data_IF_608010722486
#
_entry.id   IF_608010722486
#
_cell.length_a   1.000
_cell.length_b   1.000
_cell.length_c   1.000
_cell.angle_alpha   90.00
_cell.angle_beta   90.00
_cell.angle_gamma   90.00
#
_symmetry.space_group_name_H-M   'P 1'
#
loop_
_entity.id
_entity.type
_entity.pdbx_description
1 polymer ?
#
# COMPACT_ATOMS: atom_id res chain seq x y z
N UNK A 1 -48.63 -4.12 14.99
CA UNK A 1 -47.31 -3.82 13.97
C UNK A 1 -47.68 -2.86 12.76
N UNK A 2 -47.22 -1.78 12.98
CA UNK A 2 -47.74 -0.30 12.10
C UNK A 2 -46.84 -0.51 11.21
N UNK A 3 -47.35 -0.87 9.77
CA UNK A 3 -47.18 -0.75 8.72
C UNK A 3 -46.91 0.68 8.20
N UNK A 4 -45.98 1.22 8.20
CA UNK A 4 -45.52 2.68 7.70
C UNK A 4 -45.26 2.67 6.26
N UNK A 5 -46.46 2.91 5.57
CA UNK A 5 -46.30 2.58 4.00
C UNK A 5 -45.29 4.26 3.30
N UNK A 6 -44.27 3.82 3.40
CA UNK A 6 -43.30 4.90 2.78
C UNK A 6 -43.60 5.04 1.16
N UNK A 7 -43.21 6.23 1.28
CA UNK A 7 -43.20 6.68 -0.52
C UNK A 7 -43.29 5.60 -1.74
N UNK A 8 -43.29 5.36 -2.74
CA UNK A 8 -42.81 5.37 -3.52
C UNK A 8 -41.36 5.78 -3.69
N UNK A 9 -40.03 4.68 -4.49
CA UNK A 9 -39.10 5.24 -3.83
C UNK A 9 -37.67 5.59 -2.88
N UNK A 10 -38.76 5.09 -1.49
CA UNK A 10 -37.97 5.18 -0.82
C UNK A 10 -37.99 4.13 0.04
N UNK A 11 -36.21 3.68 -0.20
CA UNK A 11 -35.99 2.37 0.36
C UNK A 11 -36.07 2.27 2.28
N UNK A 12 -36.64 1.54 2.80
CA UNK A 12 -36.79 0.79 4.77
C UNK A 12 -35.30 1.13 4.87
N UNK A 13 -34.96 1.48 6.15
CA UNK A 13 -33.54 1.46 6.83
C UNK A 13 -34.24 0.76 8.08
N UNK A 14 -33.04 -0.07 8.24
CA UNK A 14 -33.23 -0.99 9.78
C UNK A 14 -33.21 -0.16 11.03
N UNK A 15 -34.00 0.07 12.15
CA UNK A 15 -34.27 1.07 12.77
C UNK A 15 -32.63 0.83 13.43
N UNK A 16 -31.95 -0.29 13.84
CA UNK A 16 -30.58 -0.59 14.11
C UNK A 16 -29.31 0.36 13.79
N UNK A 17 -29.60 0.52 12.36
CA UNK A 17 -28.57 1.56 11.39
C UNK A 17 -29.63 3.31 11.67
N UNK A 18 -30.13 3.51 12.49
CA UNK A 18 -30.70 4.86 12.48
C UNK A 18 -29.75 5.45 13.51
N UNK A 19 -28.87 6.76 13.15
CA UNK A 19 -28.04 7.06 14.26
C UNK A 19 -29.00 7.95 15.35
N UNK A 20 -28.82 7.74 16.65
CA UNK A 20 -29.63 8.09 17.93
C UNK A 20 -29.38 9.60 17.85
N UNK A 21 -30.08 10.69 17.57
CA UNK A 21 -29.55 12.12 17.69
C UNK A 21 -29.44 12.69 18.91
N UNK A 22 -29.92 11.79 19.89
CA UNK A 22 -29.31 11.95 21.68
C UNK A 22 -27.78 12.44 21.53
N UNK A 23 -27.57 14.15 22.34
CA UNK A 23 -26.05 13.94 22.27
C UNK A 23 -25.75 13.34 23.84
N UNK A 24 -24.94 12.71 23.12
CA UNK A 24 -24.04 11.54 24.27
C UNK A 24 -22.67 12.14 24.43
N UNK A 25 -22.46 12.99 25.41
CA UNK A 25 -20.99 13.08 26.44
C UNK A 25 -19.66 12.61 25.78
N UNK A 26 -19.24 13.24 24.91
CA UNK A 26 -18.27 12.64 24.30
C UNK A 26 -17.11 12.68 25.57
N UNK A 27 -16.74 11.62 25.65
CA UNK A 27 -15.76 10.83 26.92
C UNK A 27 -14.34 11.86 26.21
N UNK A 28 -13.42 12.41 27.14
CA UNK A 28 -12.07 13.59 27.35
C UNK A 28 -11.35 12.49 26.42
N UNK A 29 -11.39 12.47 25.03
CA UNK A 29 -10.33 11.51 24.81
C UNK A 29 -8.84 11.70 24.74
N UNK A 30 -8.45 13.03 25.68
CA UNK A 30 -7.39 13.96 25.72
C UNK A 30 -6.55 12.57 26.68
N UNK A 31 -7.19 12.05 27.88
CA UNK A 31 -6.30 11.31 28.74
C UNK A 31 -5.83 10.06 27.99
N UNK A 32 -5.96 9.75 26.86
CA UNK A 32 -5.32 8.42 26.12
C UNK A 32 -3.77 9.03 25.53
N UNK A 33 -3.61 10.41 25.26
CA UNK A 33 -2.90 10.89 24.66
C UNK A 33 -1.06 10.91 25.38
N UNK A 34 -0.96 10.54 26.80
CA UNK A 34 -0.09 10.59 27.34
C UNK A 34 1.04 9.61 27.47
N UNK A 35 0.37 8.17 27.16
CA UNK A 35 1.26 6.93 27.27
C UNK A 35 1.95 6.36 26.36
N UNK A 36 2.53 7.08 25.26
CA UNK A 36 2.76 6.38 24.21
C UNK A 36 4.35 6.66 24.31
N UNK A 37 4.66 7.34 25.16
CA UNK A 37 6.13 7.55 25.49
C UNK A 37 6.67 7.03 26.28
N UNK A 38 6.98 5.15 25.74
CA UNK A 38 7.87 4.61 25.73
C UNK A 38 9.49 4.48 25.67
N UNK A 39 10.14 5.12 26.66
CA UNK A 39 11.31 5.70 27.17
C UNK A 39 11.69 7.23 27.75
N UNK A 40 11.75 6.70 29.11
CA UNK A 40 12.51 7.22 30.06
C UNK A 40 12.44 7.91 31.45
N UNK A 41 12.31 6.36 32.43
CA UNK A 41 12.68 7.15 33.13
C UNK A 41 13.16 8.33 33.92
N UNK A 42 12.51 9.22 34.20
CA UNK A 42 12.73 9.98 35.28
C UNK A 42 11.78 10.68 36.09
N UNK A 43 11.66 10.05 37.42
CA UNK A 43 10.58 10.74 38.24
C UNK A 43 11.55 12.40 38.82
N UNK A 44 10.19 13.19 38.64
CA UNK A 44 10.27 14.07 39.00
C UNK A 44 8.67 14.97 39.27
N UNK A 45 8.43 14.33 40.87
CA UNK A 45 6.93 15.00 40.99
C UNK A 45 7.32 16.89 41.36
N UNK A 46 6.26 17.39 41.10
CA UNK A 46 5.59 18.71 41.75
C UNK A 46 4.62 19.67 40.94
N UNK A 47 3.63 18.82 41.45
CA UNK A 47 2.78 19.71 42.25
C UNK A 47 2.61 21.28 42.07
N UNK A 48 1.13 22.03 41.34
CA UNK A 48 0.63 23.46 41.52
C UNK A 48 0.40 24.24 40.69
N UNK A 49 -0.59 24.41 39.89
CA UNK A 49 -0.82 25.33 39.22
C UNK A 49 -0.61 26.82 39.79
N UNK A 50 -0.55 27.77 39.10
CA UNK A 50 -1.20 29.37 39.54
C UNK A 50 -1.27 29.84 37.72
N UNK A 51 -2.11 30.45 37.05
CA UNK A 51 -2.36 31.49 36.17
C UNK A 51 -1.60 32.47 36.84
N UNK A 52 -0.60 33.15 35.65
CA UNK A 52 0.31 34.54 36.20
C UNK A 52 -0.33 35.19 34.52
N UNK A 53 -0.42 36.62 34.77
CA UNK A 53 -1.32 37.22 34.16
C UNK A 53 0.26 37.97 33.28
N UNK A 54 0.01 38.73 31.97
CA UNK A 54 0.68 39.72 31.91
C UNK A 54 2.44 40.38 32.06
N UNK A 55 2.75 39.97 30.75
CA UNK A 55 4.38 40.76 31.20
C UNK A 55 5.42 40.41 30.28
N UNK A 56 5.04 41.58 29.19
CA UNK A 56 6.00 41.02 28.07
C UNK A 56 7.68 41.04 27.97
N UNK A 57 8.13 39.92 28.41
CA UNK A 57 9.94 39.57 28.37
C UNK A 57 9.90 39.02 26.71
N UNK A 58 10.53 40.03 26.34
CA UNK A 58 11.00 39.95 25.08
C UNK A 58 11.57 38.33 24.74
N UNK A 59 11.06 37.51 24.16
CA UNK A 59 11.83 36.06 23.88
C UNK A 59 12.97 35.86 23.55
N UNK A 60 14.05 35.39 23.88
CA UNK A 60 15.49 35.42 22.80
C UNK A 60 14.60 34.57 21.31
N UNK A 61 15.83 35.28 20.47
CA UNK A 61 16.02 34.80 19.07
C UNK A 61 15.49 32.60 19.13
N UNK A 62 16.47 32.47 19.78
CA UNK A 62 16.66 30.68 20.01
C UNK A 62 14.79 30.55 20.66
N UNK A 63 14.39 30.90 21.80
CA UNK A 63 13.08 30.80 22.39
C UNK A 63 12.28 30.91 21.48
N UNK A 64 12.01 31.96 20.59
CA UNK A 64 10.69 32.18 19.14
C UNK A 64 11.10 31.41 18.41
N UNK A 65 11.85 30.50 18.30
CA UNK A 65 12.18 29.45 16.99
C UNK A 65 11.91 27.70 17.84
N UNK A 66 12.54 28.06 18.87
CA UNK A 66 11.58 26.95 19.84
C UNK A 66 10.04 26.78 19.82
N UNK A 67 9.41 28.14 20.12
CA UNK A 67 7.95 28.09 20.42
C UNK A 67 7.28 27.47 18.85
N UNK A 68 7.89 28.38 17.62
CA UNK A 68 7.32 28.12 16.47
C UNK A 68 7.63 27.12 16.05
N UNK A 69 8.79 26.28 16.18
CA UNK A 69 8.90 24.46 15.87
C UNK A 69 8.00 23.81 16.48
N UNK A 70 7.40 23.99 17.83
CA UNK A 70 6.48 23.48 18.79
C UNK A 70 5.19 23.58 18.65
N UNK A 71 4.73 24.86 17.83
CA UNK A 71 3.38 24.97 17.17
C UNK A 71 3.62 24.07 16.11
N UNK A 72 4.58 24.52 15.04
CA UNK A 72 4.15 23.44 13.93
C UNK A 72 4.11 22.06 14.09
N UNK A 73 4.62 21.49 15.38
CA UNK A 73 4.16 20.60 15.57
C UNK A 73 3.21 19.82 15.69
N UNK A 74 2.40 20.77 17.20
CA UNK A 74 0.94 21.01 17.19
C UNK A 74 -0.02 20.85 16.12
N UNK A 75 0.46 21.94 14.96
CA UNK A 75 -0.38 21.57 13.83
C UNK A 75 -0.38 20.78 12.99
N UNK A 76 0.56 20.17 13.02
CA UNK A 76 0.66 18.74 12.07
C UNK A 76 0.09 17.42 12.39
N UNK A 77 -0.62 16.53 11.66
CA UNK A 77 -1.77 16.21 12.24
C UNK A 77 -0.87 14.74 12.68
N UNK A 78 -1.90 14.23 13.50
CA UNK A 78 -2.23 12.73 14.19
C UNK A 78 -0.63 12.12 13.70
N UNK A 79 -0.45 11.68 12.47
CA UNK A 79 0.28 10.78 11.96
C UNK A 79 1.45 10.51 11.92
N UNK A 80 2.29 10.65 12.93
CA UNK A 80 3.61 11.22 13.13
C UNK A 80 4.30 9.63 13.76
N UNK A 81 3.17 9.21 14.30
CA UNK A 81 3.93 7.60 15.28
C UNK A 81 3.40 6.19 14.55
N UNK A 82 2.84 6.27 13.09
CA UNK A 82 2.82 5.21 12.73
C UNK A 82 4.00 4.83 11.82
N UNK A 83 4.89 3.42 12.45
CA UNK A 83 5.75 2.82 11.97
C UNK A 83 5.30 1.54 10.77
N UNK A 84 5.45 2.02 9.66
CA UNK A 84 5.10 0.87 8.71
C UNK A 84 6.19 0.13 8.64
N UNK A 85 5.89 -1.30 8.98
CA UNK A 85 6.83 -2.37 8.75
C UNK A 85 6.95 -2.41 7.36
N UNK A 86 8.56 -2.53 6.68
CA UNK A 86 9.00 -2.76 5.58
C UNK A 86 9.36 -4.29 5.46
N UNK A 87 8.63 -5.00 4.58
CA UNK A 87 9.11 -6.00 4.01
C UNK A 87 10.01 -6.31 3.53
N UNK A 88 11.09 -7.42 2.81
CA UNK A 88 12.00 -7.34 2.01
C UNK A 88 11.97 -8.75 1.95
N UNK A 89 12.50 -8.93 0.43
CA UNK A 89 13.25 -10.20 0.12
C UNK A 89 14.44 -10.36 0.45
N UNK A 90 14.68 -11.86 1.02
CA UNK A 90 15.96 -11.95 1.21
C UNK A 90 17.27 -12.30 0.13
N UNK A 91 16.91 -12.44 -1.40
CA UNK A 91 17.63 -11.99 -2.22
C UNK A 91 17.01 -10.63 -2.43
N UNK A 92 18.20 -9.75 -3.16
CA UNK A 92 17.22 -8.87 -3.56
C UNK A 92 18.40 -8.95 -5.24
N UNK A 93 17.10 -9.11 -5.88
CA UNK A 93 17.92 -9.55 -7.47
C UNK A 93 17.43 -7.65 -7.96
N UNK A 94 18.80 -7.89 -9.11
CA UNK A 94 18.60 -6.53 -9.91
C UNK A 94 17.51 -6.34 -10.51
N UNK A 95 17.34 -4.72 -10.41
CA UNK A 95 15.88 -4.35 -11.09
C UNK A 95 15.82 -4.53 -12.80
N UNK A 96 16.93 -4.20 -13.25
CA UNK A 96 17.10 -4.11 -14.31
C UNK A 96 17.13 -5.49 -14.97
N UNK A 97 17.92 -6.64 -14.30
CA UNK A 97 17.53 -7.77 -14.56
C UNK A 97 15.93 -8.31 -14.52
N UNK A 98 15.75 -8.29 -13.40
CA UNK A 98 14.46 -8.65 -12.93
C UNK A 98 13.39 -7.86 -14.26
N UNK A 99 13.60 -7.44 -14.72
CA UNK A 99 12.66 -6.39 -16.26
C UNK A 99 13.06 -7.11 -17.47
N UNK A 100 13.87 -8.27 -17.43
CA UNK A 100 14.55 -9.28 -18.68
C UNK A 100 15.44 -8.24 -19.53
N UNK A 101 15.60 -7.17 -18.53
CA UNK A 101 17.10 -6.57 -19.07
C UNK A 101 18.26 -6.92 -18.44
N UNK A 102 19.88 -6.14 -19.63
CA UNK A 102 21.13 -6.30 -19.55
C UNK A 102 21.36 -4.98 -18.30
N UNK A 103 22.03 -5.77 -17.07
CA UNK A 103 22.60 -4.65 -16.05
C UNK A 103 23.93 -4.00 -16.72
N UNK A 104 23.39 -3.10 -17.26
CA UNK A 104 24.94 -1.71 -17.53
C UNK A 104 25.94 -1.90 -15.98
N UNK A 105 26.00 -2.12 -14.82
CA UNK A 105 26.52 -2.28 -14.10
C UNK A 105 27.26 -3.74 -13.91
N UNK A 106 26.65 -4.99 -14.72
CA UNK A 106 27.47 -6.13 -14.86
C UNK A 106 28.00 -6.69 -13.81
N UNK A 107 29.13 -7.56 -13.19
CA UNK A 107 29.41 -7.67 -12.24
C UNK A 107 29.37 -7.06 -11.14
N UNK A 108 29.99 -5.66 -10.87
CA UNK A 108 29.86 -5.03 -9.95
C UNK A 108 28.53 -4.17 -9.26
N UNK A 109 27.60 -4.38 -9.84
CA UNK A 109 26.03 -4.89 -9.01
C UNK A 109 26.14 -5.00 -7.87
N UNK A 110 25.21 -3.91 -6.99
CA UNK A 110 24.64 -3.55 -5.57
C UNK A 110 23.94 -5.14 -5.55
N UNK A 111 23.27 -5.33 -6.30
CA UNK A 111 22.15 -6.56 -6.32
C UNK A 111 22.63 -7.97 -6.70
N UNK A 112 22.40 -8.91 -6.53
CA UNK A 112 21.99 -9.94 -7.30
C UNK A 112 21.68 -9.99 -8.52
N UNK A 113 22.24 -10.83 -9.99
CA UNK A 113 22.15 -11.49 -10.72
C UNK A 113 21.79 -12.67 -11.16
N UNK A 114 21.75 -13.50 -10.04
CA UNK A 114 21.06 -14.71 -10.00
C UNK A 114 19.89 -15.35 -9.96
N UNK A 115 19.24 -15.44 -11.08
CA UNK A 115 17.61 -15.47 -11.16
C UNK A 115 17.09 -16.76 -10.34
N UNK A 116 17.83 -18.00 -11.13
CA UNK A 116 17.39 -19.11 -10.38
C UNK A 116 17.95 -19.13 -8.94
N UNK A 117 18.75 -18.84 -8.28
CA UNK A 117 18.88 -18.88 -6.67
C UNK A 117 17.26 -17.80 -6.34
N UNK A 118 17.69 -16.29 -6.46
CA UNK A 118 16.43 -15.52 -6.71
C UNK A 118 15.52 -16.24 -6.12
N UNK A 119 14.73 -17.35 -7.68
CA UNK A 119 13.79 -17.90 -7.44
C UNK A 119 13.26 -18.58 -7.14
N UNK A 120 14.16 -19.72 -5.88
CA UNK A 120 14.20 -21.03 -5.29
C UNK A 120 14.27 -19.90 -3.77
N UNK A 121 14.64 -18.65 -3.47
CA UNK A 121 14.27 -18.40 -2.11
C UNK A 121 13.04 -17.20 -2.28
N UNK A 122 12.83 -16.97 -3.34
CA UNK A 122 11.48 -16.06 -3.66
C UNK A 122 10.20 -17.24 -2.89
N UNK A 123 9.48 -16.50 -2.24
CA UNK A 123 8.03 -17.26 -1.54
C UNK A 123 7.02 -17.38 -2.92
N UNK A 124 6.41 -18.54 -3.05
CA UNK A 124 5.08 -18.67 -3.73
C UNK A 124 4.58 -17.94 -4.60
N UNK A 125 3.84 -17.85 -5.63
CA UNK A 125 2.91 -17.23 -6.62
C UNK A 125 1.77 -16.49 -5.13
N UNK A 126 1.10 -15.55 -5.55
CA UNK A 126 -0.25 -15.08 -5.04
C UNK A 126 -1.02 -15.95 -5.92
N UNK A 127 -2.83 -16.67 -5.01
CA UNK A 127 -2.98 -16.44 -6.08
C UNK A 127 -4.31 -15.58 -5.99
N UNK A 128 -4.77 -14.79 -6.98
CA UNK A 128 -6.49 -13.82 -6.73
C UNK A 128 -7.13 -14.60 -7.37
N UNK A 129 -8.56 -14.89 -6.67
CA UNK A 129 -9.61 -15.76 -7.21
C UNK A 129 -9.98 -14.86 -8.44
N UNK A 130 -10.50 -15.71 -9.62
CA UNK A 130 -11.38 -14.95 -10.87
C UNK A 130 -12.85 -14.96 -10.69
N UNK A 131 -13.65 -14.37 -11.03
CA UNK A 131 -15.14 -14.34 -10.88
C UNK A 131 -16.06 -15.37 -10.52
N UNK A 132 -14.89 -16.40 -11.36
CA UNK A 132 -15.98 -17.93 -11.52
C UNK A 132 -15.19 -18.58 -10.16
N UNK A 133 -14.25 -18.17 -9.23
CA UNK A 133 -14.43 -18.89 -8.38
C UNK A 133 -15.04 -18.46 -6.96
N UNK A 134 -15.78 -17.33 -7.18
CA UNK A 134 -16.77 -16.61 -6.35
C UNK A 134 -17.73 -17.32 -5.93
N UNK A 135 -18.61 -17.76 -4.83
CA UNK A 135 -19.56 -18.43 -4.37
C UNK A 135 -20.64 -17.13 -3.79
N UNK A 136 -21.65 -17.55 -3.65
CA UNK A 136 -22.43 -17.12 -2.54
C UNK A 136 -22.66 -17.90 -1.14
N UNK A 137 -22.23 -19.33 -1.53
CA UNK A 137 -22.63 -20.36 0.04
C UNK A 137 -21.36 -20.45 0.14
N UNK A 138 -20.97 -21.17 1.22
CA UNK A 138 -19.71 -21.21 1.50
C UNK A 138 -19.15 -22.50 0.75
N UNK A 139 -18.14 -22.57 0.64
CA UNK A 139 -16.56 -21.79 0.95
C UNK A 139 -17.57 -20.82 -0.64
N UNK A 140 -16.84 -19.45 -0.12
CA UNK A 140 -16.96 -17.97 -0.74
C UNK A 140 -16.38 -18.17 -2.18
N UNK A 141 -15.18 -18.63 -1.42
CA UNK A 141 -14.14 -18.92 -2.90
C UNK A 141 -13.27 -20.33 -2.92
N UNK A 142 -13.84 -21.07 -4.05
CA UNK A 142 -13.37 -22.06 -4.72
C UNK A 142 -11.65 -21.96 -5.30
N UNK A 143 -11.56 -22.47 -3.96
CA UNK A 143 -9.63 -22.75 -3.93
C UNK A 143 -9.69 -24.07 -4.94
N UNK A 144 -8.89 -24.16 -5.85
CA UNK A 144 -8.34 -25.58 -6.49
C UNK A 144 -7.65 -26.33 -5.46
N UNK A 145 -8.35 -27.55 -5.72
CA UNK A 145 -7.58 -28.43 -5.23
C UNK A 145 -6.22 -28.72 -4.92
N UNK A 146 -5.25 -28.40 -4.43
CA UNK A 146 -4.19 -27.76 -3.85
C UNK A 146 -3.62 -29.78 -3.32
N UNK A 147 -3.82 -30.67 -4.18
CA UNK A 147 -3.28 -32.05 -4.04
C UNK A 147 -1.87 -31.59 -4.36
N UNK A 148 -1.03 -32.19 -2.98
CA UNK A 148 0.05 -31.87 -2.51
C UNK A 148 1.06 -32.82 -3.48
N UNK A 149 0.46 -32.53 -4.97
CA UNK A 149 1.61 -33.37 -5.92
C UNK A 149 3.03 -32.57 -5.37
N UNK A 150 4.19 -33.91 -5.16
CA UNK A 150 4.99 -33.27 -4.71
C UNK A 150 6.06 -33.21 -5.96
N UNK A 151 5.71 -32.35 -6.58
CA UNK A 151 6.36 -31.91 -8.02
C UNK A 151 7.77 -31.72 -8.23
N UNK A 152 8.61 -31.90 -7.64
CA UNK A 152 10.24 -32.84 -8.16
C UNK A 152 11.32 -31.00 -8.37
N UNK A 153 10.52 -30.13 -9.04
CA UNK A 153 11.75 -29.39 -8.86
C UNK A 153 11.27 -27.71 -8.36
N UNK A 154 13.12 -27.46 -7.61
CA UNK A 154 13.05 -26.60 -6.76
C UNK A 154 12.82 -25.11 -7.22
N UNK A 155 12.50 -25.30 -8.57
CA UNK A 155 12.75 -23.84 -9.39
C UNK A 155 10.86 -23.70 -9.56
N UNK A 156 10.30 -24.77 -9.94
CA UNK A 156 9.04 -24.62 -9.64
C UNK A 156 8.25 -24.57 -8.35
N UNK A 157 8.86 -24.75 -7.40
CA UNK A 157 8.55 -24.86 -5.89
C UNK A 157 8.10 -23.04 -5.96
N UNK A 158 8.32 -22.17 -6.53
CA UNK A 158 7.87 -21.24 -6.15
C UNK A 158 6.75 -20.26 -7.43
N UNK A 159 6.73 -21.26 -8.15
CA UNK A 159 5.68 -20.36 -9.91
C UNK A 159 4.57 -21.43 -8.91
N UNK A 160 3.24 -20.51 -10.27
CA UNK A 160 2.11 -21.30 -9.81
C UNK A 160 1.28 -20.90 -11.22
N UNK A 161 1.66 -21.77 -12.72
CA UNK A 161 1.17 -21.26 -13.89
C UNK A 161 -0.14 -21.11 -13.86
N UNK A 162 -0.90 -21.60 -12.29
CA UNK A 162 -2.69 -20.93 -12.52
C UNK A 162 -3.00 -19.73 -11.98
N UNK A 163 -2.16 -18.91 -11.45
CA UNK A 163 -2.03 -17.71 -11.52
C UNK A 163 -2.20 -16.39 -12.18
N UNK A 164 -2.76 -15.56 -11.91
CA UNK A 164 -2.87 -14.41 -12.83
C UNK A 164 -3.12 -13.56 -12.67
N UNK A 165 -1.77 -12.60 -13.23
CA UNK A 165 -1.25 -10.91 -12.67
C UNK A 165 -1.96 -9.95 -13.30
N UNK A 166 -3.06 -9.41 -12.45
CA UNK A 166 -3.76 -7.92 -12.60
C UNK A 166 -3.21 -7.07 -14.02
N UNK A 167 -2.02 -6.40 -13.77
CA UNK A 167 -1.07 -5.77 -14.23
C UNK A 167 -0.76 -6.23 -15.60
N UNK A 168 -0.36 -7.82 -15.88
CA UNK A 168 0.13 -8.00 -17.07
C UNK A 168 -1.20 -8.40 -17.96
N UNK A 169 -2.49 -8.48 -17.34
CA UNK A 169 -3.76 -8.69 -17.66
C UNK A 169 -4.35 -7.49 -18.77
N UNK A 170 -4.26 -6.26 -17.90
CA UNK A 170 -4.48 -5.31 -18.28
C UNK A 170 -3.79 -4.39 -19.38
N UNK A 171 -1.99 -4.21 -18.86
CA UNK A 171 -1.32 -3.88 -19.46
C UNK A 171 -0.55 -4.93 -20.87
N UNK A 172 -1.03 -6.05 -20.49
CA UNK A 172 0.36 -6.33 -21.35
C UNK A 172 1.78 -6.71 -21.36
N UNK A 173 2.39 -5.61 -20.03
CA UNK A 173 3.96 -6.12 -19.69
C UNK A 173 3.77 -5.93 -18.04
N UNK A 174 4.45 -6.82 -17.14
CA UNK A 174 4.81 -6.82 -15.70
C UNK A 174 5.63 -6.19 -15.42
N UNK A 175 5.81 -4.48 -14.89
CA UNK A 175 6.78 -3.94 -14.59
C UNK A 175 7.61 -4.20 -13.42
N UNK A 176 7.38 -5.25 -12.92
CA UNK A 176 8.01 -5.94 -11.89
C UNK A 176 8.50 -7.18 -12.49
N UNK A 177 8.53 -7.89 -13.66
CA UNK A 177 9.04 -8.48 -14.18
C UNK A 177 8.96 -9.99 -13.03
N UNK A 178 10.52 -10.57 -13.11
CA UNK A 178 10.66 -11.61 -12.14
C UNK A 178 10.33 -11.62 -10.86
N UNK A 179 10.11 -10.62 -10.40
CA UNK A 179 9.57 -9.83 -8.82
C UNK A 179 8.41 -9.72 -8.39
N UNK A 180 7.55 -10.39 -9.66
CA UNK A 180 6.16 -10.18 -9.64
C UNK A 180 5.99 -11.53 -8.61
N UNK A 181 4.94 -11.06 -7.57
CA UNK A 181 4.14 -11.83 -6.51
C UNK A 181 2.83 -13.21 -7.90
N UNK A 182 2.90 -12.70 -8.91
CA UNK A 182 1.73 -13.56 -9.81
C UNK A 182 2.54 -13.89 -11.31
N UNK A 183 3.84 -14.13 -10.86
CA UNK A 183 5.08 -14.49 -11.86
C UNK A 183 4.38 -15.61 -12.91
N UNK A 184 3.74 -16.62 -12.66
CA UNK A 184 3.64 -18.26 -13.53
C UNK A 184 2.43 -17.54 -14.49
N UNK A 185 1.54 -16.33 -14.27
CA UNK A 185 1.10 -15.70 -15.72
C UNK A 185 1.63 -14.89 -16.84
N UNK A 186 3.10 -14.80 -16.73
CA UNK A 186 3.50 -13.86 -17.69
C UNK A 186 5.37 -14.22 -17.44
N UNK A 187 5.49 -15.65 -17.07
CA UNK A 187 6.73 -16.33 -17.83
C UNK A 187 6.25 -17.86 -18.40
N UNK A 188 7.19 -18.07 -19.49
CA UNK A 188 7.50 -18.99 -19.97
C UNK A 188 8.52 -19.99 -20.09
N UNK A 189 8.65 -21.18 -19.94
CA UNK A 189 9.74 -21.92 -19.40
C UNK A 189 10.21 -22.18 -21.30
N UNK A 190 11.30 -21.95 -21.58
CA UNK A 190 11.36 -22.48 -22.51
C UNK A 190 12.20 -23.60 -22.97
N UNK A 191 13.04 -24.22 -24.04
CA UNK A 191 13.57 -25.68 -24.16
C UNK A 191 14.35 -26.01 -23.31
N UNK A 192 15.07 -24.88 -22.77
CA UNK A 192 16.47 -25.26 -22.02
C UNK A 192 16.32 -25.17 -20.49
N UNK A 193 15.13 -24.67 -20.25
CA UNK A 193 14.81 -24.36 -18.63
C UNK A 193 14.87 -23.10 -18.10
N UNK A 194 15.61 -22.09 -18.92
CA UNK A 194 15.67 -20.99 -18.55
C UNK A 194 13.93 -20.14 -18.77
N UNK A 195 13.42 -19.04 -17.57
CA UNK A 195 12.33 -18.38 -17.50
C UNK A 195 12.89 -17.01 -18.24
N UNK A 196 11.67 -16.81 -19.54
CA UNK A 196 11.33 -15.71 -19.80
C UNK A 196 10.14 -14.96 -19.56
N UNK A 197 10.04 -13.75 -19.61
CA UNK A 197 9.02 -12.77 -19.37
C UNK A 197 8.70 -12.73 -20.74
N UNK A 198 6.97 -12.97 -20.99
CA UNK A 198 5.96 -12.69 -21.74
C UNK A 198 5.66 -11.24 -21.94
N UNK A 199 5.29 -10.48 -22.86
CA UNK A 199 5.22 -9.07 -23.80
C UNK A 199 4.19 -9.48 -24.62
N UNK A 200 2.91 -8.93 -24.20
CA UNK A 200 1.57 -9.19 -24.79
C UNK A 200 1.57 -7.50 -25.50
N UNK A 201 2.07 -7.30 -27.03
CA UNK A 201 2.66 -6.03 -27.97
C UNK A 201 1.06 -5.43 -27.77
N UNK A 202 -0.08 -6.18 -28.26
CA UNK A 202 -1.19 -5.52 -28.57
C UNK A 202 -1.70 -5.00 -27.71
N UNK A 203 -1.81 -5.41 -26.34
CA UNK A 203 -2.27 -4.89 -25.06
C UNK A 203 -1.46 -3.70 -24.62
N UNK A 204 -0.18 -3.71 -24.75
CA UNK A 204 0.87 -2.30 -24.92
C UNK A 204 0.57 -1.36 -25.22
N UNK A 205 0.37 -1.49 -26.67
CA UNK A 205 -0.10 -0.57 -27.76
C UNK A 205 -1.20 0.15 -27.37
N UNK A 206 -2.49 -0.69 -27.36
CA UNK A 206 -3.74 -0.53 -26.34
C UNK A 206 -3.40 0.65 -25.40
N UNK A 207 -2.40 0.14 -24.51
CA UNK A 207 -2.71 1.32 -23.08
C UNK A 207 -2.04 2.17 -22.93
N UNK A 208 -0.93 2.24 -24.08
CA UNK A 208 -0.05 3.50 -24.24
C UNK A 208 -0.72 4.27 -25.28
N UNK A 209 -1.77 4.35 -26.14
CA UNK A 209 -2.59 4.53 -26.39
C UNK A 209 -3.97 5.42 -25.31
N UNK A 210 -4.39 4.38 -24.52
CA UNK A 210 -5.68 4.88 -23.73
C UNK A 210 -5.00 5.60 -22.47
N UNK A 211 -3.81 5.87 -22.04
CA UNK A 211 -3.14 6.40 -20.50
C UNK A 211 -2.41 7.28 -21.01
N UNK A 212 -3.56 8.23 -22.05
CA UNK A 212 -3.01 9.35 -22.36
C UNK A 212 -3.48 10.31 -21.16
N UNK A 213 -3.18 11.15 -20.41
CA UNK A 213 -3.78 11.65 -19.22
C UNK A 213 -4.69 12.64 -20.08
N UNK A 214 -6.06 12.87 -20.18
CA UNK A 214 -6.87 13.73 -20.54
C UNK A 214 -6.97 14.86 -20.03
N UNK A 215 -6.72 15.23 -18.32
CA UNK A 215 -6.77 15.85 -17.45
C UNK A 215 -5.26 16.80 -16.80
N UNK A 216 -4.61 16.65 -17.81
CA UNK A 216 -3.68 17.59 -17.60
C UNK A 216 -3.89 19.00 -17.73
N UNK A 217 -3.63 19.61 -16.79
CA UNK A 217 -3.46 21.25 -16.30
C UNK A 217 -2.12 21.82 -16.95
N UNK A 218 -2.08 22.44 -17.48
CA UNK A 218 -0.55 23.00 -18.38
C UNK A 218 -0.16 24.21 -16.97
N UNK A 219 1.37 24.52 -17.16
CA UNK A 219 2.12 24.82 -16.26
C UNK A 219 1.84 26.12 -15.79
N UNK A 220 1.01 26.45 -16.58
CA UNK A 220 1.50 28.40 -16.47
C UNK A 220 -0.39 28.44 -15.92
N UNK A 221 -1.06 27.63 -15.92
CA UNK A 221 -2.44 27.45 -15.49
C UNK A 221 -2.21 27.11 -14.19
N UNK A 222 -1.34 25.88 -13.70
CA UNK A 222 -0.73 25.88 -12.34
C UNK A 222 -0.27 26.83 -11.65
N UNK A 223 0.71 27.48 -12.52
CA UNK A 223 1.06 28.78 -11.76
C UNK A 223 0.20 30.08 -11.69
N UNK A 224 -0.57 30.53 -12.47
CA UNK A 224 -1.87 31.42 -12.44
C UNK A 224 -2.87 30.55 -10.92
N UNK A 225 -2.84 29.64 -10.50
CA UNK A 225 -3.53 28.96 -8.99
C UNK A 225 -2.54 28.92 -8.28
N UNK A 226 -1.54 29.00 -7.94
CA UNK A 226 -0.10 29.01 -7.47
C UNK A 226 -0.40 30.41 -6.32
N UNK A 227 -0.31 31.27 -7.58
CA UNK A 227 0.27 32.77 -7.24
C UNK A 227 -0.77 33.53 -6.94
N UNK A 228 -2.12 33.06 -7.33
CA UNK A 228 -3.42 34.09 -6.84
C UNK A 228 -3.07 33.83 -5.55
N UNK A 229 -2.82 34.52 -4.70
CA UNK A 229 -3.22 35.50 -3.45
C UNK A 229 -4.14 36.53 -3.25
#
# INVERSE_FOLDING_TARGET
MANSTLPPGTAPIKPQFLLSLEPRAIPDDDAAEGSTSYTNTRSDAAIGGEDIEEGGRKLSGAQRKKYAKEDRKKQRGANKGRRFQKVRDDLELCFKVASGRQCEFGSECRFTHDVPAYLAAKPKDIRFPSSKDLSDSPPFVRLPDVEMSESVDAIRSSLDLTTTCALFEYTGECKHGLKCRFLGSHVVTKEDGELELVVDEDKKARVAASETEVNFIDAESLRKIRTKK
#
